data_IF_786806922696
#
_entry.id   IF_786806922696
#
_cell.length_a   1.000
_cell.length_b   1.000
_cell.length_c   1.000
_cell.angle_alpha   90.00
_cell.angle_beta   90.00
_cell.angle_gamma   90.00
#
_symmetry.space_group_name_H-M   'P 1'
#
loop_
_entity.id
_entity.type
_entity.pdbx_description
1 polymer ?
#
# COMPACT_ATOMS: atom_id res chain seq x y z
N UNK A 1 -31.02 34.39 -46.73
CA UNK A 1 -31.44 33.94 -45.33
C UNK A 1 -30.49 32.69 -44.67
N UNK A 2 -30.36 32.56 -43.46
CA UNK A 2 -30.41 33.64 -42.02
C UNK A 2 -29.03 33.30 -41.60
N UNK A 3 -28.04 33.87 -41.37
CA UNK A 3 -28.13 35.52 -40.35
C UNK A 3 -28.82 34.77 -38.78
N UNK A 4 -27.50 34.93 -38.03
CA UNK A 4 -27.30 35.28 -36.57
C UNK A 4 -27.74 34.67 -35.61
N UNK A 5 -27.30 34.10 -34.48
CA UNK A 5 -26.84 34.79 -33.53
C UNK A 5 -25.49 34.57 -32.47
N UNK A 6 -24.25 35.19 -32.67
CA UNK A 6 -23.60 35.38 -31.19
C UNK A 6 -24.80 35.83 -29.96
N UNK A 7 -24.37 34.97 -29.21
CA UNK A 7 -24.53 35.11 -27.81
C UNK A 7 -23.26 35.45 -26.75
N UNK A 8 -22.95 36.58 -26.60
CA UNK A 8 -22.65 37.35 -25.74
C UNK A 8 -22.38 36.78 -24.39
N UNK A 9 -22.15 35.89 -23.91
CA UNK A 9 -22.31 35.54 -22.02
C UNK A 9 -21.20 36.45 -21.61
N UNK A 10 -21.25 37.78 -21.41
CA UNK A 10 -21.13 39.09 -19.77
C UNK A 10 -20.01 37.99 -18.95
N UNK A 11 -18.72 38.13 -19.22
CA UNK A 11 -17.95 37.75 -17.83
C UNK A 11 -18.32 38.75 -16.89
N UNK A 12 -18.75 37.78 -15.80
CA UNK A 12 -19.06 38.16 -14.46
C UNK A 12 -17.96 37.82 -14.01
N UNK A 13 -16.74 38.46 -13.66
CA UNK A 13 -15.76 38.47 -12.41
C UNK A 13 -16.08 38.46 -10.86
N UNK A 14 -16.46 37.46 -10.51
CA UNK A 14 -16.96 37.44 -9.09
C UNK A 14 -15.16 37.62 -8.64
N UNK A 15 -15.08 38.45 -8.08
CA UNK A 15 -13.12 38.62 -7.37
C UNK A 15 -13.96 37.78 -5.41
N UNK A 16 -13.54 36.53 -5.91
CA UNK A 16 -13.23 36.35 -4.61
C UNK A 16 -12.30 36.75 -3.72
N UNK A 17 -13.07 37.62 -2.55
CA UNK A 17 -12.18 38.14 -1.98
C UNK A 17 -12.33 36.86 -0.40
N UNK A 18 -11.08 36.40 -1.02
CA UNK A 18 -10.86 35.15 0.22
C UNK A 18 -10.78 35.96 1.88
N UNK A 19 -11.68 36.55 2.18
CA UNK A 19 -11.37 37.04 3.97
C UNK A 19 -10.45 35.78 4.49
N UNK A 20 -9.65 35.87 4.58
CA UNK A 20 -8.32 35.06 5.68
C UNK A 20 -9.50 35.28 7.31
N UNK A 21 -10.06 34.31 7.36
CA UNK A 21 -10.77 34.19 8.35
C UNK A 21 -9.77 33.79 9.91
N UNK A 22 -8.77 34.96 10.24
CA UNK A 22 -7.65 34.95 11.24
C UNK A 22 -8.78 34.21 12.75
N UNK A 23 -8.97 33.03 12.50
CA UNK A 23 -9.03 32.31 13.57
C UNK A 23 -8.48 32.72 15.00
N UNK A 24 -9.10 33.49 15.52
CA UNK A 24 -9.12 34.04 16.93
C UNK A 24 -8.11 33.16 18.02
N UNK A 25 -7.23 33.31 18.14
CA UNK A 25 -6.60 32.64 19.28
C UNK A 25 -6.82 32.62 20.50
N UNK A 26 -7.80 31.84 21.17
CA UNK A 26 -8.46 32.41 22.74
C UNK A 26 -7.08 31.83 23.37
N UNK A 27 -7.10 31.74 24.83
CA UNK A 27 -6.48 31.46 25.48
C UNK A 27 -7.17 31.29 27.01
N UNK A 28 -7.01 29.93 27.89
CA UNK A 28 -8.10 29.75 28.98
C UNK A 28 -7.04 29.97 29.79
N UNK A 29 -7.36 31.41 30.74
CA UNK A 29 -6.71 31.40 31.98
C UNK A 29 -7.90 30.81 33.28
N UNK A 30 -7.27 29.62 34.02
CA UNK A 30 -8.06 29.35 34.39
C UNK A 30 -9.80 28.97 34.13
N UNK A 31 -10.44 29.62 34.72
CA UNK A 31 -11.87 29.55 33.88
C UNK A 31 -12.31 30.81 33.04
N UNK A 32 -11.57 31.27 32.54
CA UNK A 32 -11.96 32.69 31.89
C UNK A 32 -11.45 32.29 30.54
N UNK A 33 -11.34 33.17 29.62
CA UNK A 33 -11.16 32.93 27.96
C UNK A 33 -10.60 34.60 27.66
N UNK A 34 -9.70 34.87 27.52
CA UNK A 34 -9.04 36.09 26.76
C UNK A 34 -8.27 35.98 25.73
N UNK A 35 -8.37 36.71 24.91
CA UNK A 35 -7.52 37.14 23.44
C UNK A 35 -6.28 37.49 24.17
N UNK A 36 -5.65 37.72 24.94
CA UNK A 36 -4.38 38.30 25.37
C UNK A 36 -3.90 37.08 26.45
N UNK A 37 -2.38 36.63 25.96
CA UNK A 37 -1.49 35.64 27.33
C UNK A 37 -1.99 35.99 28.25
N UNK A 38 -2.35 35.45 29.44
CA UNK A 38 -2.02 35.09 30.40
C UNK A 38 -1.12 35.67 31.62
N UNK A 39 -1.74 37.21 31.87
CA UNK A 39 -0.94 37.93 32.48
C UNK A 39 0.01 37.65 33.42
N UNK A 40 0.58 36.28 33.89
CA UNK A 40 1.16 36.11 35.01
C UNK A 40 2.16 34.52 34.88
N UNK A 41 2.65 34.41 33.77
CA UNK A 41 3.44 32.95 33.25
C UNK A 41 2.65 31.68 34.05
N UNK A 42 1.61 31.70 34.08
CA UNK A 42 0.48 30.45 34.23
C UNK A 42 0.51 29.88 32.41
N UNK A 43 0.62 28.91 32.46
CA UNK A 43 0.89 27.54 31.68
C UNK A 43 -0.48 28.00 30.36
N UNK A 44 -0.84 28.91 29.97
CA UNK A 44 -2.02 28.81 29.21
C UNK A 44 -2.30 27.95 28.18
N UNK A 45 -3.29 27.07 28.37
CA UNK A 45 -3.58 26.06 27.14
C UNK A 45 -4.04 27.09 26.31
N UNK A 46 -3.33 27.71 25.09
CA UNK A 46 -3.86 28.11 24.11
C UNK A 46 -4.82 26.85 22.98
N UNK A 47 -6.01 27.84 23.06
CA UNK A 47 -6.94 26.81 22.18
C UNK A 47 -7.80 27.74 20.95
N UNK A 48 -6.66 27.43 19.94
CA UNK A 48 -6.54 27.90 19.13
C UNK A 48 -5.23 26.79 18.02
N UNK A 49 -6.19 26.70 16.73
CA UNK A 49 -5.40 25.81 15.43
C UNK A 49 -4.29 25.28 15.75
N UNK A 50 -3.76 24.97 16.39
CA UNK A 50 -2.97 23.68 16.85
C UNK A 50 -4.18 22.26 16.56
N UNK A 51 -4.36 22.01 15.44
CA UNK A 51 -4.35 20.77 14.65
C UNK A 51 -4.72 20.03 16.17
N UNK A 52 -6.12 19.91 16.39
CA UNK A 52 -6.56 19.03 17.79
C UNK A 52 -5.35 17.57 17.93
N UNK A 53 -4.50 17.27 18.88
CA UNK A 53 -3.85 16.63 19.41
C UNK A 53 -4.81 16.00 20.34
N UNK A 54 -5.76 15.24 19.56
CA UNK A 54 -6.85 14.17 20.31
C UNK A 54 -6.41 13.73 21.39
N UNK A 55 -5.90 14.26 22.36
CA UNK A 55 -5.57 13.26 23.69
C UNK A 55 -6.31 12.18 24.21
N UNK A 56 -7.53 11.71 23.28
CA UNK A 56 -8.26 10.66 23.29
C UNK A 56 -6.98 9.39 22.98
N UNK A 57 -7.22 8.87 23.90
CA UNK A 57 -6.12 7.18 23.61
C UNK A 57 -6.58 6.64 22.47
N UNK A 58 -7.25 7.50 21.67
CA UNK A 58 -7.27 6.31 20.33
C UNK A 58 -5.76 5.25 19.27
N UNK A 59 -5.82 4.43 19.64
CA UNK A 59 -4.66 3.70 18.73
C UNK A 59 -4.30 4.87 17.79
N UNK A 60 -3.07 4.87 17.72
CA UNK A 60 -2.77 5.68 16.37
C UNK A 60 -3.02 5.56 15.50
N UNK A 61 -4.22 5.71 14.64
CA UNK A 61 -4.25 5.29 13.05
C UNK A 61 -3.02 5.66 12.01
N UNK A 62 -2.73 4.13 11.37
CA UNK A 62 -2.30 4.23 10.29
C UNK A 62 -2.12 5.89 9.52
N UNK A 63 -0.98 6.39 9.05
CA UNK A 63 -1.00 7.29 8.15
C UNK A 63 -1.63 6.91 6.87
N UNK A 64 -1.49 5.57 6.00
CA UNK A 64 -2.00 5.00 4.97
C UNK A 64 -3.87 4.89 5.35
N UNK A 65 -4.09 4.72 6.26
CA UNK A 65 -5.42 4.41 6.45
C UNK A 65 -6.21 5.83 6.76
N UNK A 66 -5.60 6.99 7.62
CA UNK A 66 -6.33 7.68 7.40
C UNK A 66 -6.24 8.65 5.95
N UNK A 67 -4.94 8.29 5.19
CA UNK A 67 -5.19 9.35 3.54
C UNK A 67 -6.74 8.00 2.86
N UNK A 68 -6.58 6.75 3.50
CA UNK A 68 -8.14 6.37 2.86
C UNK A 68 -8.98 6.26 3.10
N UNK A 69 -9.59 6.91 4.85
CA UNK A 69 -10.44 7.48 5.19
C UNK A 69 -10.78 9.03 4.72
N UNK A 70 -9.96 9.72 4.66
CA UNK A 70 -9.79 11.43 3.69
C UNK A 70 -10.30 11.11 2.44
N UNK A 71 -9.99 10.21 1.91
CA UNK A 71 -10.94 10.01 0.67
C UNK A 71 -12.17 9.38 0.20
N UNK A 72 -12.28 8.23 1.34
CA UNK A 72 -13.73 7.88 1.65
C UNK A 72 -14.74 9.20 1.80
N UNK A 73 -13.85 10.35 2.37
CA UNK A 73 -15.29 11.30 2.73
C UNK A 73 -15.35 12.13 1.79
N UNK A 74 -14.43 12.11 0.42
CA UNK A 74 -14.86 12.76 -0.64
C UNK A 74 -15.78 11.74 -1.32
N UNK A 75 -15.42 10.75 -1.90
CA UNK A 75 -16.65 10.10 -1.65
C UNK A 75 -18.22 9.95 -1.55
N UNK A 76 -18.25 9.64 -0.03
CA UNK A 76 -19.58 10.35 0.59
C UNK A 76 -19.98 11.81 0.47
N UNK A 77 -19.07 13.08 0.45
CA UNK A 77 -20.03 14.07 0.15
C UNK A 77 -20.24 13.84 -1.58
N UNK A 78 -19.57 13.65 -2.44
CA UNK A 78 -20.17 13.52 -3.65
C UNK A 78 -21.45 12.55 -3.88
N UNK A 79 -21.26 11.40 -3.14
CA UNK A 79 -22.89 10.59 -2.65
C UNK A 79 -23.77 11.40 -2.30
N UNK A 80 -23.79 12.38 -1.65
CA UNK A 80 -24.73 13.04 -0.87
C UNK A 80 -25.21 14.45 -1.87
N UNK A 81 -24.22 14.82 -2.81
CA UNK A 81 -24.42 15.80 -3.58
C UNK A 81 -25.59 14.93 -4.84
N UNK A 82 -25.84 13.70 -5.01
CA UNK A 82 -26.60 12.93 -5.89
C UNK A 82 -25.32 12.46 -6.90
N UNK A 83 -24.42 12.02 -6.54
CA UNK A 83 -23.42 11.29 -7.63
C UNK A 83 -23.62 9.20 -7.65
N UNK A 84 -24.06 9.38 -8.36
CA UNK A 84 -24.08 7.61 -8.21
C UNK A 84 -22.91 6.64 -8.42
N UNK A 85 -22.68 5.35 -7.82
CA UNK A 85 -21.61 4.68 -7.73
C UNK A 85 -21.30 4.33 -9.16
N UNK A 86 -21.64 4.06 -10.55
CA UNK A 86 -21.07 4.63 -11.65
C UNK A 86 -20.48 5.38 -12.60
N UNK A 87 -21.27 6.52 -11.82
CA UNK A 87 -20.38 8.44 -12.51
C UNK A 87 -19.19 8.07 -11.98
N UNK A 88 -19.08 7.68 -10.52
CA UNK A 88 -18.09 7.54 -9.35
C UNK A 88 -16.96 6.87 -10.34
N UNK A 89 -17.35 5.22 -10.44
CA UNK A 89 -16.67 4.52 -11.01
C UNK A 89 -16.10 4.48 -12.66
N UNK A 90 -16.66 5.75 -13.36
CA UNK A 90 -16.65 6.17 -14.61
C UNK A 90 -15.53 6.81 -14.95
N UNK A 91 -14.87 7.56 -13.79
CA UNK A 91 -13.48 8.14 -13.95
C UNK A 91 -13.02 7.80 -12.98
N UNK A 92 -12.50 6.79 -12.43
CA UNK A 92 -11.60 6.14 -11.65
C UNK A 92 -10.78 5.17 -12.46
N UNK A 93 -9.53 5.20 -12.62
CA UNK A 93 -8.18 4.23 -13.27
C UNK A 93 -7.72 3.89 -12.04
N UNK A 94 -7.61 3.94 -11.25
CA UNK A 94 -7.25 3.25 -10.08
C UNK A 94 -8.04 1.97 -9.61
N UNK A 95 -7.76 0.98 -9.71
CA UNK A 95 -8.26 -0.07 -8.81
C UNK A 95 -8.71 0.21 -7.58
N UNK A 96 -7.59 0.47 -6.76
CA UNK A 96 -7.80 0.94 -5.31
C UNK A 96 -8.75 1.45 -4.80
N UNK A 97 -9.18 2.65 -5.87
CA UNK A 97 -10.25 4.06 -6.13
C UNK A 97 -11.32 3.62 -6.06
N UNK A 98 -11.43 2.63 -7.14
CA UNK A 98 -12.69 1.36 -7.61
C UNK A 98 -13.33 0.78 -5.96
N UNK A 99 -12.47 -0.06 -5.51
CA UNK A 99 -13.14 -0.79 -4.33
C UNK A 99 -13.25 0.14 -3.41
N UNK A 100 -12.81 1.30 -2.76
CA UNK A 100 -13.24 2.40 -2.19
C UNK A 100 -14.81 3.06 -2.22
N UNK A 101 -14.92 2.99 -3.47
CA UNK A 101 -15.82 3.71 -3.97
C UNK A 101 -17.05 2.65 -3.66
N UNK A 102 -16.69 1.25 -4.19
CA UNK A 102 -17.70 -0.02 -3.87
C UNK A 102 -17.98 -0.42 -2.06
N UNK A 103 -16.66 -0.11 -1.00
CA UNK A 103 -16.96 0.16 0.28
C UNK A 103 -17.85 1.17 1.03
N UNK A 104 -17.89 2.10 0.20
CA UNK A 104 -18.24 3.21 0.60
C UNK A 104 -20.22 3.49 0.38
N UNK A 105 -20.05 2.55 -0.63
CA UNK A 105 -21.59 2.02 -1.57
C UNK A 105 -22.02 1.18 -0.35
N UNK A 106 -21.36 0.31 -0.17
CA UNK A 106 -21.79 -1.19 0.49
C UNK A 106 -22.18 -0.58 1.52
N UNK A 107 -21.47 0.28 2.87
CA UNK A 107 -21.99 0.80 4.23
C UNK A 107 -23.22 1.58 4.14
N UNK A 108 -24.15 1.09 4.74
CA UNK A 108 -25.08 2.45 4.66
C UNK A 108 -24.63 3.24 6.94
N UNK A 109 -25.13 4.20 6.80
CA UNK A 109 -24.96 5.28 7.46
C UNK A 109 -24.59 6.25 7.29
N UNK A 110 -24.07 7.16 8.56
CA UNK A 110 -23.48 8.10 8.68
C UNK A 110 -22.03 8.51 7.91
N UNK A 111 -21.57 9.61 7.99
CA UNK A 111 -19.80 9.88 7.59
C UNK A 111 -19.59 9.56 8.75
N UNK A 112 -19.24 9.14 10.06
CA UNK A 112 -18.85 8.90 11.24
C UNK A 112 -19.00 7.33 11.41
N UNK A 113 -20.01 6.25 10.84
CA UNK A 113 -20.07 5.11 10.85
C UNK A 113 -18.93 4.82 9.45
N UNK A 114 -19.27 5.26 8.53
CA UNK A 114 -18.46 4.91 7.50
C UNK A 114 -16.96 4.95 7.38
N UNK A 115 -16.64 6.15 8.08
CA UNK A 115 -14.88 6.73 8.38
C UNK A 115 -14.54 5.05 9.14
N UNK A 116 -15.81 5.13 10.19
CA UNK A 116 -14.84 3.83 11.81
C UNK A 116 -14.80 2.67 11.12
N UNK A 117 -15.73 2.62 10.16
CA UNK A 117 -15.69 1.06 9.35
C UNK A 117 -14.65 1.14 8.46
N UNK A 118 -14.18 2.01 7.51
CA UNK A 118 -12.98 1.93 6.91
C UNK A 118 -12.02 1.89 7.20
N UNK A 119 -11.44 2.52 8.71
CA UNK A 119 -10.40 2.80 9.34
C UNK A 119 -10.31 1.35 9.65
N UNK A 120 -11.21 0.87 10.39
CA UNK A 120 -11.01 -0.62 11.58
C UNK A 120 -10.98 -2.12 9.89
N UNK A 121 -11.58 -1.42 8.75
CA UNK A 121 -10.68 -2.56 7.90
C UNK A 121 -9.97 -2.39 6.86
N UNK A 122 -8.99 -1.22 7.35
CA UNK A 122 -7.85 -0.28 6.76
C UNK A 122 -6.75 -1.26 7.98
N UNK A 123 -7.26 -1.27 8.92
CA UNK A 123 -6.14 -1.95 9.93
C UNK A 123 -6.24 -3.08 9.92
N UNK A 124 -7.50 -3.99 10.14
CA UNK A 124 -7.60 -5.53 10.40
C UNK A 124 -6.83 -6.03 8.77
N UNK A 125 -6.84 -5.34 8.05
CA UNK A 125 -6.41 -5.84 6.67
C UNK A 125 -4.80 -5.46 6.76
N UNK A 126 -4.15 -4.15 7.26
CA UNK A 126 -2.92 -4.29 7.47
C UNK A 126 -2.47 -5.47 8.51
N UNK A 127 -2.75 -5.67 9.17
CA UNK A 127 -2.90 -6.54 10.27
C UNK A 127 -2.64 -8.30 9.90
N UNK A 128 -3.32 -8.52 9.03
CA UNK A 128 -3.62 -9.83 8.07
C UNK A 128 -2.25 -9.93 7.52
N UNK A 129 -2.14 -8.33 6.57
CA UNK A 129 -1.02 -8.20 5.44
C UNK A 129 0.66 -8.88 7.02
N UNK A 130 0.97 -8.15 7.86
CA UNK A 130 1.57 -8.43 8.88
C UNK A 130 2.06 -9.61 9.32
N UNK A 131 0.77 -10.61 9.59
CA UNK A 131 0.82 -11.65 9.98
C UNK A 131 0.95 -12.77 9.00
N UNK A 132 0.59 -12.48 7.20
CA UNK A 132 1.13 -13.54 6.36
C UNK A 132 2.15 -13.07 5.89
N UNK A 133 2.85 -11.49 6.09
CA UNK A 133 4.51 -11.32 5.20
C UNK A 133 4.98 -12.10 6.47
N UNK A 134 4.87 -12.84 8.02
CA UNK A 134 5.79 -13.48 8.48
C UNK A 134 5.30 -15.07 7.86
N UNK A 135 3.86 -15.54 8.01
CA UNK A 135 3.79 -17.03 7.62
C UNK A 135 4.25 -17.49 6.17
N UNK A 136 4.25 -16.50 4.96
CA UNK A 136 4.84 -16.99 4.01
C UNK A 136 6.42 -16.96 3.78
N UNK A 137 7.29 -16.73 4.84
CA UNK A 137 8.36 -16.61 4.83
C UNK A 137 8.70 -18.21 5.88
N UNK A 138 7.38 -18.48 6.93
CA UNK A 138 7.86 -19.89 7.72
C UNK A 138 7.69 -20.99 6.32
N UNK A 139 6.22 -21.18 6.15
CA UNK A 139 6.57 -22.23 5.47
C UNK A 139 7.67 -22.33 4.07
N UNK A 140 7.97 -21.02 3.26
CA UNK A 140 8.66 -21.04 2.68
C UNK A 140 9.68 -21.73 3.03
N UNK A 141 10.21 -21.12 4.28
CA UNK A 141 11.65 -21.20 4.98
C UNK A 141 11.77 -22.73 5.59
N UNK A 142 10.49 -23.80 5.48
CA UNK A 142 10.55 -24.80 5.79
C UNK A 142 10.24 -25.75 4.98
N UNK A 143 9.56 -25.39 3.52
CA UNK A 143 10.25 -25.51 1.99
C UNK A 143 11.60 -25.95 1.89
N UNK A 144 12.17 -24.56 1.99
CA UNK A 144 13.69 -24.72 1.74
C UNK A 144 14.39 -25.45 2.78
N UNK A 145 14.36 -25.79 3.59
CA UNK A 145 15.49 -26.50 4.64
C UNK A 145 15.09 -27.93 4.18
N UNK A 146 13.66 -28.12 4.28
CA UNK A 146 13.75 -29.79 3.48
C UNK A 146 13.87 -30.00 1.93
N UNK A 147 13.80 -29.45 1.29
CA UNK A 147 14.79 -28.93 -0.10
C UNK A 147 16.24 -29.62 -0.03
N UNK A 148 17.02 -28.81 1.29
CA UNK A 148 18.48 -28.53 1.43
C UNK A 148 18.87 -29.62 2.08
N UNK A 149 17.85 -30.25 3.02
CA UNK A 149 18.06 -31.51 3.29
C UNK A 149 18.46 -32.94 2.54
N UNK A 150 17.06 -32.81 1.88
CA UNK A 150 16.98 -33.94 0.83
C UNK A 150 18.77 -33.91 -0.35
N UNK A 151 19.05 -32.89 -0.76
CA UNK A 151 19.84 -32.54 -1.69
C UNK A 151 21.32 -32.95 -0.76
N UNK A 152 20.93 -32.52 0.92
CA UNK A 152 22.41 -33.27 1.45
C UNK A 152 22.41 -34.99 2.09
N UNK A 153 21.39 -35.63 1.90
CA UNK A 153 21.41 -36.99 1.91
C UNK A 153 21.92 -37.17 1.01
N UNK A 154 21.84 -37.02 -0.25
CA UNK A 154 21.96 -37.55 -1.47
C UNK A 154 23.55 -37.43 -2.11
N UNK A 155 23.88 -36.13 -1.58
CA UNK A 155 26.12 -36.04 -1.00
C UNK A 155 26.13 -36.83 -0.52
N UNK A 156 25.51 -37.22 0.88
CA UNK A 156 26.44 -38.15 1.44
C UNK A 156 26.31 -39.58 1.14
N UNK A 157 25.04 -39.88 0.46
CA UNK A 157 25.50 -41.20 -0.18
C UNK A 157 26.18 -41.44 -1.76
N UNK A 158 26.46 -40.51 -2.04
CA UNK A 158 27.79 -40.33 -3.08
C UNK A 158 28.53 -40.57 -2.92
N UNK A 159 28.81 -40.05 -1.78
CA UNK A 159 30.97 -40.33 -1.18
C UNK A 159 31.13 -41.91 -0.69
N UNK A 160 30.36 -42.46 -0.03
CA UNK A 160 30.57 -44.16 0.23
C UNK A 160 30.76 -44.96 -1.18
N UNK A 161 31.63 -45.09 -1.80
CA UNK A 161 31.92 -46.19 -2.54
C UNK A 161 33.71 -45.74 -3.23
N UNK A 162 34.43 -46.32 -2.10
CA UNK A 162 36.06 -46.32 -2.23
C UNK A 162 36.49 -47.33 -3.73
N UNK A 163 35.90 -47.10 -4.53
CA UNK A 163 36.35 -48.16 -5.66
C UNK A 163 36.78 -47.66 -6.89
N UNK A 164 37.82 -47.21 -7.29
CA UNK A 164 38.75 -46.90 -8.57
C UNK A 164 37.54 -46.30 -9.45
N UNK A 165 36.94 -45.17 -9.43
CA UNK A 165 36.04 -44.22 -9.77
C UNK A 165 36.85 -43.76 -11.26
N UNK A 166 36.54 -43.53 -12.45
CA UNK A 166 37.42 -42.82 -13.13
C UNK A 166 36.06 -41.46 -13.52
N UNK A 167 36.88 -40.46 -13.18
CA UNK A 167 36.29 -39.10 -13.07
C UNK A 167 35.14 -38.82 -14.54
N UNK A 168 34.01 -39.27 -14.15
CA UNK A 168 33.15 -38.81 -15.13
C UNK A 168 33.26 -37.43 -15.40
N UNK A 169 33.15 -36.88 -16.74
CA UNK A 169 33.45 -35.71 -17.15
C UNK A 169 32.41 -34.84 -16.47
N UNK A 170 32.67 -33.76 -16.07
CA UNK A 170 32.06 -32.51 -15.64
C UNK A 170 31.03 -31.85 -16.09
N UNK A 171 30.66 -32.42 -17.25
CA UNK A 171 28.97 -31.86 -17.89
C UNK A 171 28.14 -32.07 -17.72
N UNK A 172 27.81 -33.27 -17.09
CA UNK A 172 25.71 -33.66 -16.18
C UNK A 172 25.87 -32.58 -15.55
N UNK A 173 26.97 -32.49 -14.26
CA UNK A 173 26.59 -31.47 -13.35
C UNK A 173 25.97 -30.23 -13.49
N UNK A 174 26.75 -29.49 -14.86
CA UNK A 174 25.89 -27.92 -15.43
C UNK A 174 24.77 -28.44 -15.98
N UNK A 175 23.98 -29.14 -16.71
CA UNK A 175 23.29 -29.22 -17.60
C UNK A 175 21.74 -29.19 -16.55
N UNK A 176 22.19 -29.96 -15.38
CA UNK A 176 20.61 -30.28 -14.12
C UNK A 176 20.85 -28.49 -13.40
N UNK A 177 22.07 -28.60 -13.51
CA UNK A 177 22.28 -26.86 -12.96
C UNK A 177 21.05 -25.95 -13.81
N UNK A 178 21.35 -26.06 -15.18
CA UNK A 178 21.17 -25.58 -16.39
C UNK A 178 19.44 -25.23 -15.99
N UNK A 179 19.39 -26.25 -16.23
CA UNK A 179 17.62 -26.94 -15.92
C UNK A 179 16.76 -26.10 -14.75
N UNK A 180 17.42 -26.53 -13.63
CA UNK A 180 16.86 -25.72 -12.52
C UNK A 180 16.92 -24.37 -12.26
N UNK A 181 17.79 -23.61 -12.98
CA UNK A 181 18.19 -22.05 -13.13
C UNK A 181 16.87 -21.69 -14.42
N UNK A 182 16.59 -22.19 -15.19
CA UNK A 182 15.64 -21.91 -16.11
C UNK A 182 14.48 -22.48 -15.94
N UNK A 183 13.74 -23.39 -14.86
CA UNK A 183 12.28 -23.44 -14.26
C UNK A 183 12.65 -22.41 -13.48
N UNK A 184 12.96 -21.78 -12.62
CA UNK A 184 12.98 -20.76 -11.39
C UNK A 184 13.08 -19.48 -12.30
N UNK A 185 13.59 -18.90 -13.35
CA UNK A 185 13.13 -17.82 -13.98
C UNK A 185 11.93 -18.04 -14.48
N UNK A 186 11.48 -18.88 -15.01
CA UNK A 186 10.13 -19.30 -15.83
C UNK A 186 8.79 -18.96 -14.87
N UNK A 187 9.04 -19.58 -13.08
CA UNK A 187 8.47 -19.22 -11.80
C UNK A 187 8.34 -17.93 -11.87
N UNK A 188 9.47 -16.91 -11.90
CA UNK A 188 9.50 -15.46 -11.17
C UNK A 188 8.65 -15.04 -12.25
N UNK A 189 9.13 -14.95 -13.65
CA UNK A 189 8.27 -14.43 -15.10
C UNK A 189 6.63 -14.49 -14.31
N UNK A 190 6.15 -15.53 -14.04
CA UNK A 190 4.84 -16.04 -13.70
C UNK A 190 4.64 -15.19 -12.84
N UNK A 191 5.44 -14.98 -11.87
CA UNK A 191 4.92 -14.50 -10.42
C UNK A 191 4.59 -12.98 -10.74
N UNK A 192 5.58 -12.55 -11.87
CA UNK A 192 5.51 -11.09 -11.83
C UNK A 192 4.39 -10.79 -12.60
N UNK A 193 4.14 -11.60 -13.80
CA UNK A 193 2.60 -11.39 -14.29
C UNK A 193 1.47 -11.46 -13.67
N UNK A 194 1.50 -12.54 -12.37
CA UNK A 194 0.35 -12.41 -11.58
C UNK A 194 0.33 -11.47 -10.53
N UNK A 195 1.40 -10.89 -10.13
CA UNK A 195 1.20 -9.57 -8.90
C UNK A 195 0.81 -8.34 -9.58
N UNK A 196 -0.23 -7.80 -9.36
CA UNK A 196 -0.41 -6.20 -9.06
C UNK A 196 0.00 -5.66 -8.20
N UNK A 197 1.46 -5.68 -7.46
CA UNK A 197 1.95 -5.29 -6.25
C UNK A 197 3.08 -4.38 -6.66
N UNK A 198 3.40 -3.58 -6.58
CA UNK A 198 4.77 -2.77 -7.31
C UNK A 198 5.90 -3.38 -6.44
N UNK A 199 5.60 -3.47 -5.06
CA UNK A 199 6.68 -3.87 -4.24
C UNK A 199 7.32 -5.61 -4.20
N UNK A 200 6.14 -6.31 -4.77
CA UNK A 200 6.45 -7.40 -4.49
C UNK A 200 7.03 -7.63 -6.77
N UNK A 201 6.73 -7.26 -7.11
CA UNK A 201 7.26 -6.86 -8.85
C UNK A 201 9.11 -6.70 -8.54
N UNK A 202 9.06 -5.69 -7.52
CA UNK A 202 10.72 -5.19 -7.46
C UNK A 202 11.56 -6.26 -6.41
N UNK A 203 10.78 -6.89 -5.86
CA UNK A 203 11.39 -8.03 -5.30
C UNK A 203 11.24 -9.99 -6.43
N UNK A 204 10.27 -9.70 -7.21
CA UNK A 204 11.02 -11.05 -8.40
C UNK A 204 11.95 -10.52 -9.39
N UNK A 205 12.03 -9.01 -9.79
CA UNK A 205 12.80 -8.82 -10.67
C UNK A 205 14.12 -9.06 -10.45
N UNK A 206 14.39 -8.59 -9.13
CA UNK A 206 15.76 -7.97 -8.27
C UNK A 206 16.30 -10.25 -8.22
N UNK A 207 15.38 -11.03 -7.78
CA UNK A 207 15.44 -12.34 -7.45
C UNK A 207 15.77 -12.82 -9.52
N UNK A 208 15.24 -12.32 -10.61
CA UNK A 208 15.91 -12.84 -11.70
C UNK A 208 16.99 -12.11 -12.02
N UNK A 209 17.60 -11.20 -11.61
CA UNK A 209 19.27 -10.45 -11.84
C UNK A 209 19.99 -11.72 -11.17
N UNK A 210 19.83 -11.79 -9.82
CA UNK A 210 20.65 -12.88 -9.34
C UNK A 210 20.58 -14.16 -10.22
N UNK A 211 19.72 -14.44 -10.71
CA UNK A 211 19.33 -16.13 -11.34
C UNK A 211 20.21 -15.75 -12.55
N UNK A 212 19.76 -14.84 -13.43
CA UNK A 212 20.85 -14.25 -14.57
C UNK A 212 22.35 -14.50 -14.33
N UNK A 213 22.93 -13.87 -13.08
CA UNK A 213 24.14 -14.02 -12.50
C UNK A 213 24.46 -15.42 -12.64
N UNK A 214 23.69 -16.05 -11.81
CA UNK A 214 24.23 -17.54 -11.70
C UNK A 214 24.08 -18.37 -12.97
N UNK A 215 23.09 -17.99 -14.05
CA UNK A 215 23.69 -18.87 -15.21
C UNK A 215 24.44 -18.23 -15.55
N UNK A 216 25.40 -17.35 -15.91
CA UNK A 216 26.18 -17.06 -16.96
C UNK A 216 27.52 -17.51 -15.54
N UNK A 217 27.33 -17.60 -14.63
CA UNK A 217 28.82 -18.53 -13.73
C UNK A 217 29.22 -19.71 -14.05
N UNK A 218 27.77 -20.36 -14.06
CA UNK A 218 27.62 -21.89 -14.63
C UNK A 218 27.51 -21.65 -15.85
N UNK A 219 27.87 -21.10 -17.10
CA UNK A 219 28.13 -21.22 -18.77
C UNK A 219 26.91 -21.81 -18.84
N UNK A 220 26.38 -21.79 -18.52
CA UNK A 220 24.56 -22.23 -19.01
C UNK A 220 24.60 -21.53 -20.45
N UNK A 221 23.90 -22.46 -21.82
CA UNK A 221 23.67 -21.98 -22.67
C UNK A 221 22.20 -20.95 -22.60
#
# INVERSE_FOLDING_TARGET
MKQWSLCVFVGAAIALVAMESDAQTMYRCGSNYQDKPCAQGQVGKVIGTQSSRDDSAAPAIDAACRRRSEAAKKIIWSRKGGASKADLLAGVDSMEESRLIEDVYAIKGDYTQIRKTIETECMATKERMRGSDGAVNADTLRLAREVQDKLRAEEIAAQGDDGKFKRPASTTKNASLCENIKMQSEMLDAGIKASSDQATILVFQKKKDELAKARSAASCP
#
